data_IF_315607250254
#
_entry.id   IF_315607250254
#
_cell.length_a   1.000
_cell.length_b   1.000
_cell.length_c   1.000
_cell.angle_alpha   90.00
_cell.angle_beta   90.00
_cell.angle_gamma   90.00
#
_symmetry.space_group_name_H-M   'P 1'
#
loop_
_entity.id
_entity.type
_entity.pdbx_description
1 polymer ?
#
# COMPACT_ATOMS: atom_id res chain seq x y z
N UNK A 1 1.92 10.92 -3.47
CA UNK A 1 2.68 10.57 -2.12
C UNK A 1 3.03 9.31 -1.67
N UNK A 2 4.29 9.44 -0.79
CA UNK A 2 5.35 8.66 -0.45
C UNK A 2 5.49 9.04 0.95
N UNK A 3 5.57 7.57 1.51
CA UNK A 3 5.84 7.91 2.97
C UNK A 3 6.76 6.53 3.47
N UNK A 4 8.03 7.19 4.13
CA UNK A 4 9.49 5.95 4.33
C UNK A 4 8.97 6.06 5.70
N UNK A 5 9.27 4.66 6.32
CA UNK A 5 8.78 4.38 7.48
C UNK A 5 10.46 3.77 7.90
N UNK A 6 10.53 4.08 9.18
CA UNK A 6 11.61 3.52 10.01
C UNK A 6 12.20 2.17 10.13
N UNK A 7 11.17 1.17 9.49
CA UNK A 7 10.90 -0.24 9.55
C UNK A 7 11.34 -0.67 7.89
N UNK A 8 12.42 0.16 7.05
CA UNK A 8 12.52 -0.54 5.42
C UNK A 8 11.07 -0.44 4.90
N UNK A 9 10.07 -0.19 5.81
CA UNK A 9 8.81 -0.13 5.28
C UNK A 9 8.72 1.10 3.98
N UNK A 10 8.17 1.25 2.78
CA UNK A 10 8.02 2.40 2.21
C UNK A 10 6.80 2.16 1.65
N UNK A 11 6.34 3.24 1.58
CA UNK A 11 4.82 3.25 0.46
C UNK A 11 4.68 4.56 -0.57
N UNK A 12 4.71 4.18 -1.72
CA UNK A 12 4.61 4.87 -2.66
C UNK A 12 3.04 5.03 -3.20
N UNK A 13 2.43 6.13 -2.95
CA UNK A 13 0.68 5.47 -3.79
C UNK A 13 0.78 7.11 -4.98
N UNK A 14 0.56 7.03 -5.88
CA UNK A 14 0.48 8.03 -6.93
C UNK A 14 0.21 7.60 -8.39
N UNK A 15 -1.01 8.55 -8.68
CA UNK A 15 -1.66 8.34 -9.80
C UNK A 15 -2.45 6.55 -9.69
N UNK A 16 -3.14 6.57 -8.83
CA UNK A 16 -3.94 5.46 -8.85
C UNK A 16 -2.84 3.67 -8.54
N UNK A 17 -1.53 3.79 -8.44
CA UNK A 17 -0.84 2.91 -8.42
C UNK A 17 -0.07 3.01 -6.74
N UNK A 18 -0.21 1.63 -5.83
CA UNK A 18 0.68 1.84 -4.94
C UNK A 18 1.95 0.81 -5.13
N UNK A 19 2.86 1.71 -4.68
CA UNK A 19 4.07 0.51 -4.78
C UNK A 19 4.33 0.76 -3.12
N UNK A 20 4.60 -0.65 -2.76
CA UNK A 20 4.89 -1.39 -1.15
C UNK A 20 6.63 -1.89 -1.74
N UNK A 21 7.54 -1.29 -0.93
CA UNK A 21 8.81 -1.62 -0.58
C UNK A 21 8.94 -2.47 0.51
N UNK A 22 9.67 -3.51 1.28
CA UNK A 22 9.58 -3.65 3.08
C UNK A 22 11.15 -4.43 2.55
N UNK A 23 12.46 -3.36 3.12
CA UNK A 23 13.33 -4.05 2.98
C UNK A 23 13.96 -4.53 1.87
N UNK A 24 14.68 -5.94 1.24
CA UNK A 24 15.29 -5.92 0.25
C UNK A 24 14.91 -7.01 -0.31
N UNK A 25 13.64 -7.82 -0.17
CA UNK A 25 13.07 -9.09 -0.71
C UNK A 25 11.84 -8.65 -0.88
N UNK A 26 11.42 -7.51 -0.32
CA UNK A 26 9.85 -7.19 -0.75
C UNK A 26 9.95 -6.01 -1.89
N UNK A 27 9.00 -6.42 -3.22
CA UNK A 27 9.05 -5.06 -3.78
C UNK A 27 7.73 -5.50 -4.39
N UNK A 28 6.36 -4.53 -4.57
CA UNK A 28 5.05 -4.92 -4.77
C UNK A 28 4.46 -3.97 -5.07
N UNK A 29 4.15 -3.86 -6.69
CA UNK A 29 4.22 -3.26 -6.98
C UNK A 29 2.20 -3.04 -8.03
N UNK A 30 1.09 -2.84 -6.78
CA UNK A 30 -0.35 -2.51 -7.27
C UNK A 30 -1.05 -1.92 -8.13
N UNK A 31 -1.23 -2.14 -9.36
CA UNK A 31 -1.75 -0.98 -9.81
C UNK A 31 -3.02 -0.93 -9.71
N UNK A 32 -4.11 -0.01 -10.36
CA UNK A 32 -4.96 0.85 -9.99
C UNK A 32 -6.08 -0.30 -9.65
N UNK A 33 -6.15 -0.63 -11.00
CA UNK A 33 -7.76 -2.20 -11.19
C UNK A 33 -7.41 -3.37 -10.29
N UNK A 34 -5.99 -3.33 -9.72
CA UNK A 34 -6.25 -4.46 -8.77
C UNK A 34 -6.40 -3.93 -7.26
N UNK A 35 -5.96 -2.57 -6.72
CA UNK A 35 -6.40 -2.28 -5.43
C UNK A 35 -7.74 -2.20 -5.37
N UNK A 36 -8.62 -3.32 -4.35
CA UNK A 36 -9.54 -3.30 -4.15
C UNK A 36 -10.09 -1.49 -3.84
N UNK A 37 -11.37 -1.40 -4.28
CA UNK A 37 -12.17 -0.07 -4.13
C UNK A 37 -12.55 0.60 -2.30
N UNK A 38 -12.48 -0.11 -1.19
CA UNK A 38 -12.47 -0.05 -0.35
C UNK A 38 -11.27 0.79 0.56
N UNK A 39 -10.07 -0.14 -0.24
CA UNK A 39 -8.79 0.56 0.70
C UNK A 39 -8.24 1.68 -1.14
N UNK A 40 -8.45 1.47 -1.78
CA UNK A 40 -8.36 2.79 -3.05
C UNK A 40 -9.10 4.06 -2.09
N UNK A 41 -10.31 4.37 -1.59
CA UNK A 41 -10.96 5.34 -0.97
C UNK A 41 -9.81 5.55 0.38
N UNK A 42 -9.20 5.13 0.84
CA UNK A 42 -8.84 5.02 2.26
C UNK A 42 -7.08 5.79 1.58
N UNK A 43 -6.49 5.21 0.59
CA UNK A 43 -4.88 5.46 0.05
C UNK A 43 -5.70 7.05 -0.35
N UNK A 44 -6.43 7.56 -1.05
CA UNK A 44 -7.05 8.44 -1.61
C UNK A 44 -7.29 9.92 -0.03
N UNK A 45 -8.16 9.23 0.54
CA UNK A 45 -8.38 10.24 2.04
C UNK A 45 -7.23 10.02 2.39
N UNK A 46 -5.92 9.19 2.98
CA UNK A 46 -5.08 9.37 3.79
C UNK A 46 -3.83 10.37 2.69
N UNK A 47 -3.92 10.12 1.05
CA UNK A 47 -2.78 11.16 0.70
C UNK A 47 -3.75 12.78 0.66
N UNK A 48 -4.99 12.81 0.66
CA UNK A 48 -5.73 14.06 1.07
C UNK A 48 -6.02 14.82 2.32
N UNK A 49 -5.14 13.89 3.17
CA UNK A 49 -4.66 14.52 4.46
C UNK A 49 -3.55 14.42 5.03
N UNK A 50 -2.76 13.71 4.00
CA UNK A 50 -0.91 13.88 4.08
C UNK A 50 -1.01 13.07 5.30
N UNK A 51 -1.61 12.18 5.80
CA UNK A 51 -1.82 10.98 6.77
C UNK A 51 -0.70 9.98 6.26
N UNK A 52 0.83 9.70 6.76
CA UNK A 52 1.25 8.79 6.17
C UNK A 52 1.16 7.40 7.61
N UNK A 53 0.49 7.88 8.53
CA UNK A 53 -0.22 6.45 9.41
C UNK A 53 -1.13 6.43 8.48
N UNK A 54 -2.31 6.35 7.98
CA UNK A 54 -3.43 6.04 7.43
C UNK A 54 -2.81 5.47 6.12
N UNK A 55 -1.66 6.02 5.45
CA UNK A 55 -1.46 5.12 4.09
C UNK A 55 -1.01 3.53 4.44
N UNK A 56 -0.06 4.00 5.68
CA UNK A 56 0.73 2.84 6.08
C UNK A 56 -0.71 1.47 6.31
N UNK A 57 -1.67 1.86 6.90
CA UNK A 57 -2.42 1.01 7.15
C UNK A 57 -3.24 -0.10 6.29
N UNK A 58 -3.38 1.44 5.46
CA UNK A 58 -4.23 0.82 4.08
C UNK A 58 -3.07 -0.21 3.07
N UNK A 59 -1.98 0.30 2.89
CA UNK A 59 -0.80 -0.28 2.28
C UNK A 59 -0.83 -1.54 3.14
N UNK A 60 -0.85 -1.85 3.93
CA UNK A 60 -0.27 -3.09 5.10
C UNK A 60 -1.69 -4.11 4.67
N UNK A 61 -2.79 -3.80 5.03
CA UNK A 61 -4.19 -3.97 4.60
C UNK A 61 -4.31 -4.89 2.95
N UNK A 62 -4.00 -4.14 2.12
CA UNK A 62 -3.65 -4.26 0.98
C UNK A 62 -2.37 -5.62 0.82
N UNK A 63 -1.12 -5.27 1.44
CA UNK A 63 -0.25 -6.40 1.22
C UNK A 63 -0.69 -7.94 2.05
N UNK A 64 -1.63 -7.66 2.92
CA UNK A 64 -1.96 -8.75 3.32
C UNK A 64 -3.30 -9.62 3.00
N UNK A 65 -4.01 -8.75 2.24
CA UNK A 65 -5.26 -9.25 1.23
C UNK A 65 -4.46 -9.85 0.21
N UNK A 66 -3.30 -9.57 -0.62
CA UNK A 66 -2.72 -10.26 -1.55
C UNK A 66 -2.15 -11.27 -1.20
N UNK A 67 -1.21 -10.95 -0.14
CA UNK A 67 -0.82 -12.27 0.43
C UNK A 67 -1.39 -13.48 0.44
N UNK A 68 -3.05 -13.13 1.40
CA UNK A 68 -3.80 -14.44 1.84
C UNK A 68 -4.26 -14.98 0.79
N UNK A 69 -4.57 -14.08 -0.92
CA UNK A 69 -5.03 -14.50 -1.48
C UNK A 69 -3.84 -15.36 -2.51
N UNK A 70 -2.91 -15.59 -2.03
CA UNK A 70 -1.81 -16.11 -2.79
C UNK A 70 -1.13 -17.17 -2.49
N UNK A 71 -1.52 -16.71 -0.97
CA UNK A 71 -0.85 -17.76 -0.11
C UNK A 71 -1.78 -19.12 0.20
N UNK A 72 -3.11 -19.30 -0.39
CA UNK A 72 -4.31 -19.99 -0.06
C UNK A 72 -3.99 -21.51 -1.14
N UNK A 73 -2.78 -21.76 -0.99
CA UNK A 73 -2.57 -23.09 -1.13
C UNK A 73 -2.53 -24.52 -0.70
#
# INVERSE_FOLDING_TARGET
MRCDYKDDFKVDYSGGSLHITKGKDVDLVVREGQIPANYKACLDSAVKRDSCHELRSAARGITNTIDRAFNRE
#
